data_IF_693474398076
#
_entry.id   IF_693474398076
#
_cell.length_a   1.000
_cell.length_b   1.000
_cell.length_c   1.000
_cell.angle_alpha   90.00
_cell.angle_beta   90.00
_cell.angle_gamma   90.00
#
_symmetry.space_group_name_H-M   'P 1'
#
loop_
_entity.id
_entity.type
_entity.pdbx_description
1 polymer ?
#
# COMPACT_ATOMS: atom_id res chain seq x y z
N UNK A 1 -6.42 47.09 8.04
CA UNK A 1 -5.06 47.23 9.09
C UNK A 1 -5.13 45.62 10.02
N UNK A 2 -4.33 44.66 9.50
CA UNK A 2 -4.14 43.73 10.16
C UNK A 2 -3.20 43.78 11.26
N UNK A 3 -3.44 43.03 12.39
CA UNK A 3 -2.95 43.26 14.09
C UNK A 3 -1.86 42.71 14.18
N UNK A 4 -0.85 43.46 14.69
CA UNK A 4 0.32 42.72 15.22
C UNK A 4 0.26 41.38 15.33
N UNK A 5 -0.30 40.65 16.16
CA UNK A 5 -0.97 39.41 16.65
C UNK A 5 -1.12 38.59 15.62
N UNK A 6 -2.09 39.43 14.13
CA UNK A 6 -2.41 38.49 13.55
C UNK A 6 -1.27 38.07 12.63
N UNK A 7 -0.53 38.96 12.42
CA UNK A 7 0.89 39.14 11.64
C UNK A 7 1.97 37.91 12.40
N UNK A 8 2.12 37.93 13.65
CA UNK A 8 2.77 36.82 14.24
C UNK A 8 2.22 35.41 14.17
N UNK A 9 0.69 35.92 14.06
CA UNK A 9 -0.13 34.17 13.73
C UNK A 9 0.89 34.05 12.52
N UNK A 10 0.59 34.56 11.34
CA UNK A 10 0.72 34.38 10.22
C UNK A 10 1.92 33.74 9.60
N UNK A 11 2.99 34.81 10.23
CA UNK A 11 4.84 34.12 10.04
C UNK A 11 4.78 32.78 10.61
N UNK A 12 3.94 32.42 11.79
CA UNK A 12 4.34 31.17 12.46
C UNK A 12 3.92 30.12 11.93
N UNK A 13 2.15 30.14 11.56
CA UNK A 13 1.66 29.40 10.45
C UNK A 13 2.48 29.06 8.94
N UNK A 14 3.29 29.64 8.25
CA UNK A 14 4.14 30.08 7.38
C UNK A 14 5.60 29.07 7.42
N UNK A 15 6.23 29.63 8.98
CA UNK A 15 7.36 28.61 9.50
C UNK A 15 6.95 27.34 9.51
N UNK A 16 5.78 26.88 9.65
CA UNK A 16 5.30 25.44 10.30
C UNK A 16 5.18 24.65 8.98
N UNK A 17 4.28 25.46 8.10
CA UNK A 17 4.52 24.85 7.03
C UNK A 17 5.70 24.67 5.82
N UNK A 18 6.69 25.54 6.20
CA UNK A 18 7.75 24.91 5.65
C UNK A 18 8.90 23.75 6.39
N UNK A 19 8.38 23.80 7.74
CA UNK A 19 9.06 22.75 8.19
C UNK A 19 8.71 21.38 8.03
N UNK A 20 7.21 21.51 7.53
CA UNK A 20 6.65 20.39 7.79
C UNK A 20 6.58 19.57 6.26
N UNK A 21 6.95 20.56 5.20
CA UNK A 21 6.83 20.89 3.85
C UNK A 21 8.10 19.78 3.80
N UNK A 22 9.75 20.54 4.18
CA UNK A 22 10.82 19.86 4.07
C UNK A 22 10.93 18.36 4.86
N UNK A 23 9.75 18.41 6.16
CA UNK A 23 9.71 16.74 6.44
C UNK A 23 9.03 15.57 5.92
N UNK A 24 7.92 16.48 5.07
CA UNK A 24 7.39 15.47 3.88
C UNK A 24 8.59 15.30 2.47
N UNK A 25 9.45 15.71 2.50
CA UNK A 25 10.39 16.05 1.29
C UNK A 25 11.51 14.68 2.22
N UNK A 26 11.94 15.14 2.88
CA UNK A 26 12.85 14.02 3.51
C UNK A 26 12.31 13.02 3.80
N UNK A 27 10.95 12.68 4.08
CA UNK A 27 9.96 11.11 4.18
C UNK A 27 10.03 10.39 2.39
N UNK A 28 9.56 11.77 1.35
CA UNK A 28 10.01 11.26 0.01
C UNK A 28 11.40 10.52 -0.46
N UNK A 29 12.25 11.30 0.11
CA UNK A 29 13.73 10.89 -0.71
C UNK A 29 14.31 9.67 0.27
N UNK A 30 13.65 9.26 2.14
CA UNK A 30 14.30 8.63 2.59
C UNK A 30 13.37 7.43 3.40
N UNK A 31 12.24 7.75 3.19
CA UNK A 31 11.16 7.29 4.13
C UNK A 31 11.58 7.58 5.52
N UNK A 32 10.06 7.13 6.57
CA UNK A 32 10.11 7.65 7.38
C UNK A 32 11.51 7.39 8.59
N UNK A 33 11.49 6.11 8.42
CA UNK A 33 12.76 5.62 9.29
C UNK A 33 14.07 6.80 9.15
N UNK A 34 13.77 7.36 7.60
CA UNK A 34 14.87 8.20 7.58
C UNK A 34 15.02 9.60 8.24
N UNK A 35 13.43 10.16 8.87
CA UNK A 35 13.56 11.06 9.27
C UNK A 35 14.18 11.80 10.74
N UNK A 36 14.25 12.54 11.24
CA UNK A 36 14.94 12.74 12.51
C UNK A 36 14.69 14.61 12.34
N UNK A 37 14.35 15.24 13.69
CA UNK A 37 14.13 16.43 13.34
C UNK A 37 15.55 17.31 12.96
N UNK A 38 16.78 16.47 13.88
CA UNK A 38 18.40 17.24 12.90
C UNK A 38 18.10 16.70 11.11
N UNK A 39 17.40 16.29 10.77
CA UNK A 39 17.44 15.41 8.65
C UNK A 39 16.44 16.66 8.47
N UNK A 40 15.49 16.95 9.10
CA UNK A 40 14.45 17.91 8.74
C UNK A 40 14.69 19.48 8.89
N UNK A 41 16.07 19.62 10.23
CA UNK A 41 16.62 21.01 10.12
C UNK A 41 17.71 21.22 9.28
N UNK A 42 17.95 20.43 9.08
CA UNK A 42 19.13 20.68 7.68
C UNK A 42 18.39 20.95 6.61
N UNK A 43 16.96 19.60 6.04
CA UNK A 43 16.49 20.31 4.57
C UNK A 43 15.85 21.53 4.88
N UNK A 44 15.19 21.77 6.16
CA UNK A 44 14.38 23.19 5.83
C UNK A 44 15.11 24.27 6.34
N UNK A 45 16.63 24.62 6.46
CA UNK A 45 17.48 25.54 6.62
C UNK A 45 17.23 26.35 7.75
N UNK A 46 16.94 25.57 9.07
CA UNK A 46 16.39 26.09 10.59
C UNK A 46 17.15 25.20 11.47
N UNK A 47 17.31 25.78 12.99
CA UNK A 47 17.86 24.73 13.84
C UNK A 47 17.04 23.80 14.60
N UNK A 48 17.28 23.05 14.95
CA UNK A 48 16.73 21.94 15.98
C UNK A 48 16.03 22.50 17.03
N UNK A 49 15.73 23.36 17.49
CA UNK A 49 15.49 24.33 18.42
C UNK A 49 14.30 24.66 17.96
N UNK A 50 14.64 25.75 16.60
CA UNK A 50 13.27 26.40 15.80
C UNK A 50 12.41 25.34 15.58
N UNK A 51 12.66 23.62 15.49
CA UNK A 51 11.19 22.85 15.28
C UNK A 51 10.72 22.83 16.55
N UNK A 52 11.51 22.22 17.64
CA UNK A 52 11.68 21.73 18.85
C UNK A 52 10.08 22.65 19.41
N UNK A 53 11.02 24.46 19.48
CA UNK A 53 10.05 25.80 19.79
C UNK A 53 8.51 25.31 19.06
N UNK A 54 8.32 25.34 17.65
CA UNK A 54 7.53 25.17 17.10
C UNK A 54 6.41 24.18 16.85
N UNK A 55 7.03 23.01 16.62
CA UNK A 55 6.22 21.54 16.52
C UNK A 55 6.37 20.96 17.49
N UNK A 56 7.65 20.42 18.10
CA UNK A 56 8.25 19.80 19.27
C UNK A 56 8.82 18.68 18.90
N UNK A 57 8.76 17.23 19.60
CA UNK A 57 9.45 16.36 19.55
C UNK A 57 9.24 16.03 17.78
N UNK A 58 9.66 14.13 17.60
CA UNK A 58 9.36 13.32 16.77
C UNK A 58 8.32 12.94 16.11
N UNK A 59 7.57 13.28 16.99
CA UNK A 59 6.25 12.20 17.26
C UNK A 59 5.32 13.17 17.54
N UNK A 60 5.75 14.16 17.60
CA UNK A 60 4.42 15.81 17.44
C UNK A 60 5.01 15.96 16.21
N UNK A 61 6.14 16.22 15.25
CA UNK A 61 6.19 16.16 13.76
C UNK A 61 5.73 15.21 13.10
N UNK A 62 5.33 13.94 13.31
CA UNK A 62 4.66 13.00 12.73
C UNK A 62 3.16 13.37 12.90
N UNK A 63 2.90 13.24 13.70
CA UNK A 63 0.93 14.12 13.76
C UNK A 63 0.45 14.99 12.71
N UNK A 64 1.78 16.11 13.03
CA UNK A 64 1.21 17.55 11.95
C UNK A 64 1.46 17.12 10.78
N UNK A 65 2.39 15.85 10.28
CA UNK A 65 2.64 16.06 8.86
C UNK A 65 1.10 14.96 8.24
N UNK A 66 0.35 14.47 9.39
CA UNK A 66 -0.80 13.71 9.18
C UNK A 66 -1.95 14.59 8.53
N UNK A 67 -1.91 16.09 9.57
CA UNK A 67 -2.72 17.09 9.44
C UNK A 67 -2.56 17.67 8.51
N UNK A 68 -1.25 17.55 7.77
CA UNK A 68 -1.10 18.15 6.74
C UNK A 68 -1.30 17.40 5.59
N UNK A 69 -0.71 16.16 5.78
CA UNK A 69 -1.25 15.42 4.21
C UNK A 69 -2.95 15.01 4.12
N UNK A 70 -4.05 15.20 5.01
CA UNK A 70 -5.17 15.71 5.56
C UNK A 70 -5.41 16.54 4.24
N UNK A 71 -5.08 17.72 4.57
CA UNK A 71 -5.54 19.09 4.06
C UNK A 71 -4.83 18.81 2.78
N UNK A 72 -4.21 18.51 2.55
CA UNK A 72 -3.20 18.66 0.98
C UNK A 72 -3.91 17.64 0.45
N UNK A 73 -4.93 16.41 0.22
CA UNK A 73 -5.39 15.06 -0.23
C UNK A 73 -7.08 16.33 -0.70
N UNK A 74 -7.35 16.70 0.66
CA UNK A 74 -8.62 17.64 0.56
C UNK A 74 -8.63 18.67 -0.51
N UNK A 75 -7.55 19.53 -0.37
CA UNK A 75 -7.57 20.23 -1.63
C UNK A 75 -7.35 19.89 -2.89
N UNK A 76 -6.64 18.54 -3.14
CA UNK A 76 -6.10 18.10 -4.27
C UNK A 76 -7.65 17.81 -5.11
N UNK A 77 -8.85 16.91 -4.49
CA UNK A 77 -9.60 16.16 -4.71
C UNK A 77 -11.03 17.30 -4.81
N UNK A 78 -10.73 18.84 -4.05
CA UNK A 78 -11.39 19.70 -4.71
C UNK A 78 -11.33 20.44 -6.55
N UNK A 79 -9.86 20.73 -6.36
CA UNK A 79 -9.20 20.93 -8.01
C UNK A 79 -9.66 20.15 -8.78
N UNK A 80 -9.66 18.45 -8.15
CA UNK A 80 -9.67 17.47 -9.45
C UNK A 80 -11.70 17.75 -9.68
N UNK A 81 -11.91 17.53 -8.95
CA UNK A 81 -13.75 17.61 -8.95
C UNK A 81 -14.15 18.79 -9.87
N UNK A 82 -13.59 20.08 -10.02
CA UNK A 82 -13.61 21.09 -10.58
C UNK A 82 -13.29 21.23 -11.98
N UNK A 83 -12.21 19.80 -12.17
CA UNK A 83 -11.71 19.87 -13.36
C UNK A 83 -12.96 19.15 -14.08
N UNK A 84 -13.63 18.63 -13.71
CA UNK A 84 -14.63 17.73 -13.97
C UNK A 84 -16.17 18.06 -13.85
N UNK A 85 -16.30 19.58 -13.92
CA UNK A 85 -17.73 20.51 -13.95
C UNK A 85 -18.52 19.79 -15.25
N UNK A 86 -19.79 19.73 -14.68
CA UNK A 86 -20.75 19.40 -16.01
C UNK A 86 -20.07 17.67 -16.39
N UNK A 87 -19.37 16.98 -16.00
CA UNK A 87 -19.25 16.01 -16.93
C UNK A 87 -19.52 14.90 -15.77
N UNK A 88 -20.54 13.77 -16.30
CA UNK A 88 -20.96 12.41 -15.49
C UNK A 88 -20.04 11.52 -15.62
N UNK A 89 -18.79 11.09 -14.70
CA UNK A 89 -17.82 10.40 -15.30
C UNK A 89 -18.16 8.66 -15.70
N UNK A 90 -18.87 7.78 -14.96
CA UNK A 90 -19.89 7.06 -15.06
C UNK A 90 -20.34 6.99 -16.71
N UNK A 91 -21.43 7.92 -16.94
CA UNK A 91 -22.24 8.10 -18.40
C UNK A 91 -21.24 8.27 -19.22
N UNK A 92 -19.76 8.80 -18.75
CA UNK A 92 -18.47 9.10 -20.28
C UNK A 92 -17.67 8.05 -20.43
N UNK A 93 -18.30 6.73 -19.39
CA UNK A 93 -16.94 5.57 -19.46
C UNK A 93 -15.43 5.98 -19.22
N UNK A 94 -15.75 7.68 -18.73
CA UNK A 94 -13.94 7.78 -18.37
C UNK A 94 -13.80 7.84 -16.90
N UNK A 95 -14.34 7.04 -15.85
CA UNK A 95 -13.83 6.13 -14.51
C UNK A 95 -12.42 5.53 -14.45
N UNK A 96 -12.12 4.15 -15.47
CA UNK A 96 -11.01 4.14 -15.28
C UNK A 96 -9.71 4.88 -15.60
N UNK A 97 -10.15 6.12 -16.59
CA UNK A 97 -8.70 6.91 -17.08
C UNK A 97 -8.62 7.40 -15.53
N UNK A 98 -9.98 8.09 -14.88
CA UNK A 98 -9.50 9.35 -13.70
C UNK A 98 -8.68 8.42 -12.37
N UNK A 99 -9.32 7.02 -11.89
CA UNK A 99 -8.34 5.86 -11.35
C UNK A 99 -6.90 5.89 -11.87
N UNK A 100 -6.94 5.76 -13.19
CA UNK A 100 -5.30 5.58 -13.37
C UNK A 100 -4.26 6.89 -13.14
N UNK A 101 -5.54 8.10 -13.50
CA UNK A 101 -4.65 9.16 -13.39
C UNK A 101 -4.35 9.63 -11.71
N UNK A 102 -5.52 9.44 -11.01
CA UNK A 102 -5.21 9.31 -9.78
C UNK A 102 -3.64 8.28 -8.78
N UNK A 103 -3.40 6.92 -9.74
CA UNK A 103 -2.54 6.28 -9.80
C UNK A 103 -1.12 6.81 -10.13
N UNK A 104 -1.48 7.95 -11.49
CA UNK A 104 -0.03 8.15 -11.76
C UNK A 104 0.75 9.27 -11.29
N UNK A 105 0.34 9.56 -10.33
CA UNK A 105 0.78 10.28 -9.37
C UNK A 105 1.44 11.87 -9.26
N UNK A 106 2.08 12.26 -10.63
CA UNK A 106 2.00 13.83 -10.45
C UNK A 106 2.77 14.51 -9.92
N UNK A 107 1.73 15.65 -9.58
CA UNK A 107 2.32 16.39 -8.35
C UNK A 107 2.30 15.85 -7.15
N UNK A 108 1.64 14.71 -7.13
CA UNK A 108 0.91 13.70 -5.62
C UNK A 108 2.22 13.26 -4.97
N UNK A 109 3.02 12.66 -5.51
CA UNK A 109 4.24 11.71 -5.86
C UNK A 109 4.97 11.90 -4.01
N UNK A 110 5.44 12.43 -3.74
CA UNK A 110 5.23 13.04 -2.40
C UNK A 110 4.31 12.71 -0.92
N UNK A 111 3.35 13.48 -1.64
CA UNK A 111 2.00 12.89 -0.10
C UNK A 111 1.79 11.73 -0.83
N UNK A 112 1.89 10.56 -1.74
CA UNK A 112 1.57 9.00 -2.02
C UNK A 112 2.67 8.56 -1.37
N UNK A 113 4.21 8.95 -1.44
CA UNK A 113 4.97 8.03 -0.15
C UNK A 113 4.93 8.55 1.14
N UNK A 114 4.46 9.38 1.53
CA UNK A 114 3.88 9.83 2.72
C UNK A 114 2.84 9.38 3.17
N UNK A 115 2.23 9.00 2.82
CA UNK A 115 0.86 8.26 2.97
C UNK A 115 1.12 7.11 3.13
N UNK A 116 1.26 6.23 2.24
CA UNK A 116 2.18 4.91 2.16
C UNK A 116 2.75 4.36 3.69
N UNK A 117 3.62 5.54 3.78
CA UNK A 117 4.19 5.30 5.19
C UNK A 117 3.59 5.73 6.31
N UNK A 118 2.71 6.60 6.38
CA UNK A 118 1.86 6.57 7.56
C UNK A 118 0.60 5.54 7.64
N UNK A 119 0.41 5.30 6.42
CA UNK A 119 -0.45 3.62 6.93
C UNK A 119 0.14 2.49 7.31
N UNK A 120 1.82 2.60 6.93
CA UNK A 120 2.14 1.53 7.28
C UNK A 120 2.80 1.19 8.80
N UNK A 121 3.03 2.90 9.20
CA UNK A 121 3.34 3.19 10.64
C UNK A 121 2.35 2.83 11.39
N UNK A 122 0.76 3.37 11.05
CA UNK A 122 -0.15 3.00 11.93
C UNK A 122 -1.32 1.57 12.05
N UNK A 123 -0.57 0.88 10.54
CA UNK A 123 -0.92 -0.82 10.73
C UNK A 123 -0.30 -1.22 11.69
N UNK A 124 1.00 -1.09 12.36
CA UNK A 124 1.93 -1.33 13.30
C UNK A 124 1.36 -1.01 14.64
N UNK A 125 1.13 0.20 15.05
CA UNK A 125 1.22 1.48 15.90
C UNK A 125 -0.35 2.35 15.96
N UNK A 126 -1.25 1.28 15.40
CA UNK A 126 -2.66 2.40 15.70
C UNK A 126 -2.55 3.57 16.30
N UNK A 127 -2.22 3.43 17.69
CA UNK A 127 -2.30 4.29 18.57
C UNK A 127 -1.50 5.84 18.54
N UNK A 128 -0.15 5.60 17.72
CA UNK A 128 0.70 6.70 17.32
C UNK A 128 0.14 7.45 16.06
N UNK A 129 -0.86 7.36 15.72
CA UNK A 129 -1.83 8.10 14.41
C UNK A 129 -2.94 7.94 14.41
N UNK A 130 -3.99 8.10 15.63
CA UNK A 130 -5.16 7.82 15.68
C UNK A 130 -5.75 8.90 14.62
N UNK A 131 -5.34 9.96 13.95
CA UNK A 131 -5.87 10.44 12.52
C UNK A 131 -5.76 10.11 11.52
N UNK A 132 -5.25 8.88 10.85
CA UNK A 132 -4.40 8.59 10.14
C UNK A 132 -5.75 7.99 9.15
N UNK A 133 -7.04 7.40 10.11
CA UNK A 133 -7.94 6.89 9.11
C UNK A 133 -9.01 8.21 8.61
N UNK A 134 -8.76 9.71 9.18
CA UNK A 134 -8.77 10.73 8.33
C UNK A 134 -8.52 11.13 7.04
N UNK A 135 -6.86 10.80 6.87
CA UNK A 135 -6.13 10.91 6.07
C UNK A 135 -7.19 9.89 4.86
N UNK A 136 -7.34 8.33 5.23
CA UNK A 136 -8.08 7.28 3.99
C UNK A 136 -9.36 7.81 3.39
N UNK A 137 -10.44 8.49 4.64
CA UNK A 137 -11.30 9.36 4.46
C UNK A 137 -11.04 10.46 3.58
N UNK A 138 -10.51 11.24 3.41
CA UNK A 138 -10.16 12.27 2.67
C UNK A 138 -9.66 11.76 1.14
N UNK A 139 -9.05 10.65 1.24
CA UNK A 139 -9.24 10.17 -0.22
C UNK A 139 -10.57 9.60 -1.10
N UNK A 140 -11.39 8.58 -0.04
CA UNK A 140 -12.75 8.12 -0.27
C UNK A 140 -13.41 9.06 -0.77
N UNK A 141 -12.91 10.56 0.03
CA UNK A 141 -14.64 11.69 -0.30
C UNK A 141 -14.16 11.82 -1.42
N UNK A 142 -13.03 12.10 -2.18
CA UNK A 142 -13.12 12.50 -3.52
C UNK A 142 -13.96 11.83 -4.23
N UNK A 143 -13.88 10.07 -4.27
CA UNK A 143 -14.73 8.74 -5.23
C UNK A 143 -16.11 9.36 -5.20
N UNK A 144 -15.97 9.42 -3.71
CA UNK A 144 -17.96 9.48 -3.29
C UNK A 144 -18.88 11.10 -3.55
N UNK A 145 -17.59 12.17 -3.61
CA UNK A 145 -18.24 13.46 -4.51
C UNK A 145 -18.46 12.57 -5.93
N UNK A 146 -17.58 12.39 -6.70
CA UNK A 146 -17.80 11.86 -7.48
C UNK A 146 -18.75 11.34 -8.22
N UNK A 147 -18.98 10.49 -7.33
CA UNK A 147 -20.05 9.63 -7.38
C UNK A 147 -21.23 9.52 -7.11
N UNK A 148 -21.50 10.18 -6.12
CA UNK A 148 -22.68 10.78 -5.47
C UNK A 148 -24.07 10.99 -5.93
N UNK A 149 -24.26 11.45 -7.34
CA UNK A 149 -25.93 10.76 -8.17
C UNK A 149 -25.70 9.39 -8.79
N UNK A 150 -24.87 8.56 -8.50
CA UNK A 150 -24.64 7.03 -9.25
C UNK A 150 -25.45 6.35 -8.25
N UNK A 151 -26.39 5.38 -8.96
CA UNK A 151 -26.56 3.99 -8.30
C UNK A 151 -26.03 3.55 -7.47
N UNK A 152 -25.91 3.21 -6.16
CA UNK A 152 -24.85 2.50 -5.50
C UNK A 152 -23.46 3.14 -5.62
N UNK A 153 -23.56 4.36 -5.81
CA UNK A 153 -21.89 4.66 -5.87
C UNK A 153 -20.93 4.97 -4.66
N UNK A 154 -21.62 5.12 -3.73
CA UNK A 154 -20.96 5.35 -2.47
C UNK A 154 -20.09 3.43 -2.02
N UNK A 155 -20.97 2.55 -2.69
CA UNK A 155 -20.06 1.01 -2.57
C UNK A 155 -19.06 1.06 -3.41
N UNK A 156 -19.30 1.33 -4.75
CA UNK A 156 -18.14 1.82 -5.60
C UNK A 156 -17.44 2.79 -5.56
N UNK A 157 -17.43 3.47 -4.61
CA UNK A 157 -16.33 4.80 -4.35
C UNK A 157 -15.69 4.24 -3.22
N UNK A 158 -16.07 3.61 -2.22
CA UNK A 158 -15.14 2.67 -0.96
C UNK A 158 -14.81 1.59 -1.66
N UNK A 159 -15.25 0.77 -2.88
CA UNK A 159 -14.08 -0.53 -3.49
C UNK A 159 -12.95 0.51 -4.19
N UNK A 160 -13.14 1.61 -5.26
CA UNK A 160 -12.41 2.56 -5.78
C UNK A 160 -10.98 2.72 -4.81
N UNK A 161 -11.60 3.30 -3.46
CA UNK A 161 -10.63 3.72 -2.55
C UNK A 161 -9.62 2.79 -1.86
N UNK A 162 -10.13 1.65 -1.51
CA UNK A 162 -9.64 0.74 -1.09
C UNK A 162 -8.75 -0.45 -2.20
N UNK A 163 -9.49 -0.32 -3.65
CA UNK A 163 -7.98 -0.54 -4.54
C UNK A 163 -6.88 0.35 -4.46
N UNK A 164 -6.92 1.83 -4.76
CA UNK A 164 -6.04 2.76 -4.77
C UNK A 164 -5.36 2.77 -3.59
N UNK A 165 -5.56 2.52 -2.67
CA UNK A 165 -4.82 2.06 -1.20
C UNK A 165 -3.80 1.04 -1.46
N UNK A 166 -4.24 0.14 -2.05
CA UNK A 166 -3.38 -1.43 -2.19
C UNK A 166 -2.73 -1.13 -3.87
N UNK A 167 -3.05 -0.60 -4.38
CA UNK A 167 -2.25 -0.62 -6.15
C UNK A 167 -0.95 0.97 -5.38
N UNK A 168 -1.10 1.85 -5.14
CA UNK A 168 -0.52 2.94 -4.82
C UNK A 168 1.34 2.65 -4.46
N UNK A 169 1.93 1.69 -3.56
CA UNK A 169 3.05 1.83 -3.49
C UNK A 169 3.48 0.79 -4.96
N UNK A 170 3.09 -0.07 -5.67
CA UNK A 170 3.40 -0.48 -7.03
C UNK A 170 3.29 0.40 -8.37
N UNK A 171 1.94 1.56 -8.37
CA UNK A 171 2.14 2.86 -8.78
C UNK A 171 3.14 3.39 -9.12
N UNK A 172 3.88 3.93 -7.48
CA UNK A 172 5.17 4.57 -6.96
C UNK A 172 6.12 4.05 -7.99
N UNK A 173 6.29 2.63 -7.63
CA UNK A 173 7.69 2.18 -7.86
C UNK A 173 7.72 1.54 -9.39
N UNK A 174 6.26 1.35 -10.41
CA UNK A 174 6.75 0.78 -11.52
C UNK A 174 5.88 2.01 -12.60
N UNK A 175 5.69 2.57 -12.12
CA UNK A 175 4.77 3.86 -13.16
C UNK A 175 5.90 4.19 -14.49
N UNK A 176 6.98 3.82 -14.80
CA UNK A 176 7.69 3.64 -16.11
C UNK A 176 7.34 2.22 -16.99
N UNK A 177 6.82 1.14 -16.52
CA UNK A 177 6.68 -0.12 -16.61
C UNK A 177 5.30 -0.29 -17.88
N UNK A 178 5.57 -0.36 -18.80
CA UNK A 178 4.50 -0.20 -19.25
C UNK A 178 3.41 -1.62 -19.28
N UNK A 179 4.08 -2.81 -19.32
CA UNK A 179 3.32 -3.88 -19.03
C UNK A 179 2.34 -3.89 -17.47
N UNK A 180 3.24 -3.70 -16.52
CA UNK A 180 2.49 -3.23 -15.43
C UNK A 180 1.53 -1.99 -15.54
N UNK A 181 1.30 -0.96 -16.12
CA UNK A 181 -0.07 -0.16 -16.46
C UNK A 181 -0.82 -0.70 -17.31
N UNK A 182 -0.18 -1.58 -18.02
CA UNK A 182 -1.61 -2.56 -18.95
C UNK A 182 -2.19 -3.29 -17.62
N UNK A 183 -1.34 -3.69 -17.10
CA UNK A 183 -2.08 -4.80 -15.93
C UNK A 183 -2.92 -4.09 -15.31
N UNK A 184 -2.77 -3.25 -14.53
CA UNK A 184 -3.04 -2.18 -13.83
C UNK A 184 -4.45 -1.72 -14.39
N UNK A 185 -4.29 -1.11 -15.62
CA UNK A 185 -5.75 -0.99 -16.50
C UNK A 185 -6.63 -2.11 -16.84
N UNK A 186 -6.10 -3.25 -17.01
CA UNK A 186 -7.25 -4.57 -17.36
C UNK A 186 -7.47 -4.69 -15.64
N UNK A 187 -6.82 -4.24 -14.40
CA UNK A 187 -7.61 -4.79 -12.99
C UNK A 187 -8.61 -3.62 -12.86
N UNK A 188 -8.60 -2.13 -13.20
CA UNK A 188 -9.19 -1.13 -12.87
C UNK A 188 -10.63 -1.20 -14.03
N UNK A 189 -10.30 -1.93 -15.30
CA UNK A 189 -11.71 -2.39 -15.75
C UNK A 189 -12.25 -3.92 -15.15
N UNK A 190 -11.41 -4.61 -14.71
CA UNK A 190 -12.37 -5.28 -13.93
C UNK A 190 -13.11 -5.10 -12.52
N UNK A 191 -12.11 -3.97 -12.10
CA UNK A 191 -12.79 -3.44 -10.05
C UNK A 191 -14.16 -2.72 -10.96
N UNK A 192 -14.47 -2.24 -11.80
CA UNK A 192 -15.70 -1.69 -12.27
C UNK A 192 -16.84 -2.19 -13.03
N UNK A 193 -16.67 -3.49 -13.17
CA UNK A 193 -17.08 -4.05 -14.07
C UNK A 193 -18.59 -4.58 -13.30
N UNK A 194 -19.95 -4.49 -14.17
CA UNK A 194 -21.02 -4.99 -13.69
C UNK A 194 -21.51 -6.17 -13.17
N UNK A 195 -22.19 -6.80 -12.49
CA UNK A 195 -21.99 -7.99 -11.51
C UNK A 195 -23.22 -8.55 -12.76
N UNK A 196 -23.91 -7.40 -13.63
CA UNK A 196 -24.83 -8.58 -14.72
C UNK A 196 -23.80 -8.68 -15.90
N UNK A 197 -22.90 -7.95 -16.30
CA UNK A 197 -21.93 -8.27 -17.19
C UNK A 197 -21.27 -9.56 -17.34
N UNK A 198 -21.66 -10.26 -18.32
CA UNK A 198 -21.14 -11.72 -19.09
C UNK A 198 -19.81 -11.59 -19.10
N UNK A 199 -18.63 -12.35 -18.67
CA UNK A 199 -17.24 -12.27 -18.71
C UNK A 199 -17.06 -13.06 -20.21
N UNK A 200 -16.18 -11.74 -20.37
CA UNK A 200 -15.54 -12.53 -22.19
C UNK A 200 -13.89 -13.10 -21.31
N UNK A 201 -13.47 -13.97 -22.23
CA UNK A 201 -12.52 -15.23 -21.87
C UNK A 201 -11.05 -14.46 -22.18
N UNK A 202 -11.51 -13.29 -23.42
CA UNK A 202 -10.27 -12.73 -23.91
C UNK A 202 -9.91 -12.00 -23.02
N UNK A 203 -10.37 -11.66 -21.89
CA UNK A 203 -10.01 -10.24 -20.81
C UNK A 203 -9.33 -11.40 -20.34
N UNK A 204 -9.80 -12.10 -19.33
CA UNK A 204 -8.66 -13.28 -18.59
C UNK A 204 -7.69 -13.44 -19.55
N UNK A 205 -7.76 -13.88 -20.48
CA UNK A 205 -6.71 -14.07 -21.52
C UNK A 205 -5.28 -13.24 -21.42
N UNK A 206 -5.64 -11.91 -21.90
CA UNK A 206 -4.94 -10.85 -22.25
C UNK A 206 -4.46 -10.50 -20.89
N UNK A 207 -5.17 -10.55 -19.11
CA UNK A 207 -4.93 -9.83 -18.30
C UNK A 207 -4.17 -11.19 -17.94
N UNK A 208 -3.57 -12.73 -18.23
CA UNK A 208 -2.73 -13.31 -17.59
C UNK A 208 -1.67 -13.33 -18.70
N UNK A 209 -1.80 -13.02 -19.84
CA UNK A 209 -0.38 -12.69 -20.43
C UNK A 209 0.28 -11.02 -19.90
N UNK A 210 -0.26 -10.39 -19.35
CA UNK A 210 0.58 -9.33 -18.49
C UNK A 210 1.04 -9.76 -17.52
N UNK A 211 0.28 -10.60 -16.85
CA UNK A 211 1.14 -11.20 -15.51
C UNK A 211 1.66 -12.36 -15.70
N UNK A 212 1.88 -13.23 -16.86
CA UNK A 212 3.04 -13.60 -17.48
C UNK A 212 4.48 -12.76 -17.93
N UNK A 213 4.78 -11.57 -18.67
CA UNK A 213 5.40 -10.79 -18.96
C UNK A 213 6.00 -10.04 -18.39
N UNK A 214 5.41 -9.78 -16.72
CA UNK A 214 5.35 -9.07 -15.64
C UNK A 214 6.97 -10.68 -14.49
N UNK A 215 6.28 -11.95 -14.79
CA UNK A 215 7.14 -12.54 -14.36
C UNK A 215 8.37 -12.83 -14.75
N UNK A 216 8.93 -12.38 -15.95
CA UNK A 216 10.37 -12.62 -16.56
C UNK A 216 11.37 -11.79 -15.75
N UNK A 217 11.59 -10.03 -15.13
CA UNK A 217 12.42 -9.65 -14.59
C UNK A 217 12.12 -10.58 -12.62
N UNK A 218 11.41 -10.85 -12.42
CA UNK A 218 11.17 -11.38 -11.44
C UNK A 218 11.91 -12.63 -11.16
N UNK A 219 11.38 -14.00 -12.02
CA UNK A 219 11.93 -15.26 -12.19
C UNK A 219 13.23 -15.40 -12.17
N UNK A 220 13.98 -14.62 -12.82
CA UNK A 220 15.82 -14.89 -12.87
C UNK A 220 16.04 -14.00 -11.98
N UNK A 221 15.27 -13.64 -11.13
CA UNK A 221 15.99 -13.25 -9.62
C UNK A 221 15.72 -14.15 -8.60
N UNK A 222 14.38 -14.91 -8.43
CA UNK A 222 13.74 -15.85 -7.35
C UNK A 222 14.27 -16.87 -7.89
N UNK A 223 14.49 -17.40 -9.23
CA UNK A 223 15.66 -19.11 -9.48
C UNK A 223 16.99 -19.09 -8.48
N UNK A 224 17.62 -17.82 -8.80
CA UNK A 224 18.91 -18.01 -8.22
C UNK A 224 18.36 -17.90 -6.38
N UNK A 225 17.33 -18.18 -5.92
CA UNK A 225 17.24 -17.95 -4.28
C UNK A 225 16.55 -19.67 -4.16
N UNK A 226 15.86 -19.86 -5.14
CA UNK A 226 14.99 -21.44 -5.03
C UNK A 226 15.82 -22.22 -5.01
N UNK A 227 16.83 -22.67 -4.27
CA UNK A 227 17.49 -24.12 -3.57
C UNK A 227 16.43 -24.44 -2.30
N UNK A 228 15.47 -25.24 -1.96
CA UNK A 228 14.66 -25.38 -0.68
C UNK A 228 15.94 -26.09 0.37
N UNK A 229 15.84 -25.08 1.14
CA UNK A 229 16.46 -24.97 2.26
C UNK A 229 16.79 -25.72 3.68
N UNK A 230 17.63 -26.24 3.25
CA UNK A 230 17.03 -27.69 4.79
C UNK A 230 18.59 -27.15 5.71
N UNK A 231 17.93 -27.70 6.74
CA UNK A 231 19.02 -27.31 8.31
C UNK A 231 19.04 -25.96 8.92
N UNK A 232 20.40 -25.47 8.94
CA UNK A 232 20.75 -24.15 9.94
C UNK A 232 19.78 -22.93 8.96
N UNK A 233 19.86 -23.01 7.25
CA UNK A 233 19.74 -22.13 6.83
C UNK A 233 18.13 -22.23 6.44
N UNK A 234 17.16 -22.77 6.98
CA UNK A 234 16.13 -22.57 7.23
C UNK A 234 15.38 -22.63 8.35
N UNK A 235 16.16 -22.68 9.18
CA UNK A 235 16.25 -22.08 10.90
C UNK A 235 16.09 -20.46 11.02
N UNK A 236 17.53 -20.41 10.12
CA UNK A 236 17.76 -19.10 9.64
C UNK A 236 16.69 -18.28 8.79
N UNK A 237 16.10 -18.62 8.05
CA UNK A 237 15.24 -18.04 7.36
C UNK A 237 13.50 -17.80 7.83
N UNK A 238 13.69 -18.49 9.07
CA UNK A 238 12.77 -18.68 10.10
C UNK A 238 12.79 -17.23 11.13
N UNK A 239 14.00 -16.85 11.53
CA UNK A 239 13.79 -15.82 12.15
C UNK A 239 14.41 -14.66 11.25
N UNK A 240 14.48 -14.70 10.38
CA UNK A 240 14.25 -13.51 9.36
C UNK A 240 13.24 -13.35 8.97
N UNK A 241 11.93 -13.91 9.05
CA UNK A 241 10.34 -13.76 9.10
C UNK A 241 10.35 -13.17 10.09
N UNK A 242 10.63 -13.79 11.12
CA UNK A 242 10.31 -13.04 12.29
C UNK A 242 10.56 -11.70 12.54
N UNK A 243 11.59 -11.42 12.26
CA UNK A 243 12.29 -10.25 12.18
C UNK A 243 11.34 -8.96 11.06
N UNK A 244 11.39 -9.39 10.20
CA UNK A 244 10.41 -9.04 9.22
C UNK A 244 8.99 -8.49 9.52
N UNK A 245 8.31 -9.51 10.19
CA UNK A 245 7.24 -9.43 10.99
C UNK A 245 7.36 -8.00 11.94
N UNK A 246 7.79 -8.05 13.12
CA UNK A 246 8.33 -7.92 14.63
C UNK A 246 8.82 -6.00 14.04
N UNK A 247 9.84 -5.66 12.63
CA UNK A 247 10.38 -4.84 12.49
C UNK A 247 10.47 -4.02 11.22
N UNK A 248 10.11 -5.16 10.08
CA UNK A 248 9.63 -4.94 8.80
C UNK A 248 10.88 -5.39 7.86
N UNK A 249 10.84 -5.16 6.43
CA UNK A 249 11.99 -5.36 5.77
C UNK A 249 13.21 -4.70 5.72
N UNK A 250 13.00 -3.21 6.12
CA UNK A 250 13.90 -2.19 5.74
C UNK A 250 14.72 -2.83 7.37
N UNK A 251 14.31 -3.39 8.70
CA UNK A 251 15.25 -3.30 9.37
C UNK A 251 16.67 -4.67 9.21
N UNK A 252 16.46 -5.32 8.21
CA UNK A 252 16.74 -6.29 7.56
C UNK A 252 18.69 -6.03 7.38
N UNK A 253 19.67 -6.85 8.03
CA UNK A 253 21.04 -6.81 7.98
C UNK A 253 21.08 -7.91 8.68
N UNK A 254 22.70 -8.85 7.95
CA UNK A 254 23.04 -9.76 9.11
C UNK A 254 23.33 -9.27 10.62
N UNK A 255 23.60 -8.20 11.20
CA UNK A 255 23.41 -8.09 12.21
C UNK A 255 22.27 -8.42 12.99
N UNK A 256 21.49 -7.89 12.45
CA UNK A 256 19.92 -7.71 13.31
C UNK A 256 19.20 -9.62 13.23
N UNK A 257 20.02 -9.97 11.96
CA UNK A 257 19.66 -11.57 11.93
C UNK A 257 20.06 -12.61 13.06
N UNK A 258 22.03 -12.18 13.08
CA UNK A 258 22.37 -12.48 14.11
C UNK A 258 22.05 -12.33 15.55
N UNK A 259 22.41 -11.20 15.79
CA UNK A 259 21.38 -10.73 17.56
C UNK A 259 20.21 -11.28 16.99
N UNK A 260 18.99 -11.37 16.58
CA UNK A 260 17.79 -12.41 16.47
C UNK A 260 17.82 -14.26 16.46
N UNK A 261 18.42 -14.27 15.45
CA UNK A 261 18.83 -16.20 15.74
C UNK A 261 20.12 -17.11 16.71
N UNK A 262 20.49 -15.83 17.12
CA UNK A 262 22.15 -16.08 18.61
C UNK A 262 23.06 -16.76 17.71
N UNK A 263 23.44 -16.35 16.64
CA UNK A 263 24.25 -16.95 15.72
C UNK A 263 25.27 -16.09 15.20
N UNK A 264 26.71 -16.29 15.19
CA UNK A 264 27.38 -15.18 14.65
C UNK A 264 27.35 -14.87 13.30
N UNK A 265 27.43 -13.69 13.03
CA UNK A 265 27.26 -12.58 11.85
C UNK A 265 28.23 -13.09 10.76
N UNK A 266 29.10 -13.82 10.77
CA UNK A 266 29.88 -14.75 10.02
C UNK A 266 29.42 -15.73 9.57
N UNK A 267 28.30 -16.39 10.25
CA UNK A 267 27.81 -17.48 9.87
C UNK A 267 26.34 -17.47 8.99
N UNK A 268 25.85 -16.16 9.62
CA UNK A 268 25.01 -15.61 8.62
C UNK A 268 25.07 -15.12 7.60
N UNK A 269 26.49 -14.58 7.49
CA UNK A 269 27.00 -14.50 6.15
C UNK A 269 27.13 -15.43 5.07
N UNK A 270 27.54 -16.17 6.08
CA UNK A 270 27.90 -17.96 4.89
C UNK A 270 26.87 -18.58 4.37
N UNK A 271 25.84 -18.16 5.21
CA UNK A 271 24.30 -19.30 4.94
C UNK A 271 23.28 -17.96 3.58
N UNK A 272 23.63 -16.45 3.81
CA UNK A 272 23.38 -15.51 2.98
C UNK A 272 24.38 -14.87 3.05
N UNK A 273 24.96 -14.25 1.65
CA UNK A 273 25.87 -13.87 1.63
C UNK A 273 25.88 -11.94 1.25
N UNK A 274 24.66 -11.93 0.67
CA UNK A 274 24.07 -10.43 0.21
C UNK A 274 22.52 -10.41 1.51
N UNK A 275 22.17 -8.97 1.60
CA UNK A 275 20.81 -8.36 2.34
C UNK A 275 19.91 -8.73 1.24
N UNK A 276 20.01 -9.09 0.18
CA UNK A 276 19.12 -9.62 -0.98
C UNK A 276 18.75 -11.21 -0.38
N UNK A 277 19.80 -12.01 -0.58
CA UNK A 277 19.32 -13.56 0.01
C UNK A 277 18.70 -13.33 1.36
N UNK A 278 19.10 -12.71 2.64
CA UNK A 278 18.16 -12.56 3.67
C UNK A 278 16.63 -12.19 3.43
N UNK A 279 16.73 -11.02 2.42
CA UNK A 279 15.33 -10.87 2.12
C UNK A 279 14.15 -12.12 1.82
N UNK A 280 15.10 -12.18 0.59
CA UNK A 280 14.23 -13.61 0.20
C UNK A 280 14.15 -15.03 0.64
N UNK A 281 14.87 -15.20 1.34
CA UNK A 281 14.87 -16.20 2.63
C UNK A 281 13.63 -15.85 3.48
N UNK A 282 13.65 -14.76 4.25
CA UNK A 282 12.50 -14.40 5.13
C UNK A 282 11.49 -14.21 4.55
N UNK A 283 11.41 -13.75 3.49
CA UNK A 283 9.79 -13.68 2.59
C UNK A 283 9.01 -15.04 1.84
N UNK A 284 10.43 -16.15 1.67
CA UNK A 284 9.79 -17.40 1.30
C UNK A 284 9.27 -18.35 2.47
N UNK A 285 9.87 -17.79 3.62
CA UNK A 285 9.79 -18.10 4.77
C UNK A 285 8.68 -17.82 5.25
N UNK A 286 7.54 -16.42 5.18
CA UNK A 286 6.93 -15.92 5.69
C UNK A 286 5.86 -16.47 4.04
N UNK A 287 6.11 -16.49 3.41
CA UNK A 287 5.15 -17.07 2.42
C UNK A 287 4.62 -18.78 2.88
N UNK A 288 5.86 -19.61 3.37
CA UNK A 288 5.15 -20.96 3.65
C UNK A 288 4.09 -20.91 4.54
N UNK A 289 4.85 -19.94 5.62
CA UNK A 289 3.78 -20.00 7.04
C UNK A 289 2.40 -19.34 6.73
N UNK A 290 2.20 -18.50 5.83
CA UNK A 290 1.06 -18.05 5.30
C UNK A 290 0.45 -19.20 4.82
N UNK A 291 1.06 -20.27 3.33
CA UNK A 291 0.26 -21.03 2.60
C UNK A 291 -0.22 -21.87 3.64
N UNK A 292 0.88 -22.42 4.33
CA UNK A 292 0.05 -23.39 5.89
C UNK A 292 -1.69 -23.23 6.42
N UNK A 293 -1.20 -21.75 6.75
CA UNK A 293 -2.12 -21.16 7.36
C UNK A 293 -3.41 -21.12 6.65
N UNK A 294 -3.27 -20.60 5.47
CA UNK A 294 -4.64 -20.77 4.44
C UNK A 294 -5.15 -22.68 4.14
N UNK A 295 -4.09 -23.29 4.19
CA UNK A 295 -4.85 -24.76 3.97
C UNK A 295 -5.34 -25.20 5.18
N UNK A 296 -4.74 -25.04 6.62
CA UNK A 296 -5.54 -25.15 7.72
C UNK A 296 -6.67 -24.03 8.01
N UNK A 297 -7.18 -23.07 7.57
CA UNK A 297 -8.40 -22.70 7.96
C UNK A 297 -9.48 -22.57 6.55
N UNK A 298 -9.34 -23.88 5.67
CA UNK A 298 -9.87 -23.82 4.37
C UNK A 298 -10.10 -22.94 3.67
N UNK A 299 -9.02 -22.37 3.21
CA UNK A 299 -8.94 -21.36 1.94
C UNK A 299 -9.49 -19.87 2.35
N UNK A 300 -9.41 -19.50 3.48
CA UNK A 300 -9.77 -18.52 3.39
C UNK A 300 -8.73 -17.34 2.89
N UNK A 301 -9.09 -16.48 2.47
CA UNK A 301 -7.89 -15.08 1.46
C UNK A 301 -6.92 -15.13 2.38
N UNK A 302 -5.83 -15.08 1.61
CA UNK A 302 -4.61 -14.68 2.22
C UNK A 302 -4.19 -13.48 2.77
N UNK A 303 -3.98 -13.20 3.66
CA UNK A 303 -3.47 -11.91 4.61
C UNK A 303 -3.87 -11.81 5.60
N UNK A 304 -3.63 -12.46 6.64
CA UNK A 304 -2.92 -11.73 7.92
C UNK A 304 -2.94 -10.52 7.83
N UNK A 305 -2.89 -9.65 9.11
CA UNK A 305 -1.99 -8.33 8.65
C UNK A 305 -0.51 -8.09 8.55
N UNK A 306 -0.03 -9.33 8.49
CA UNK A 306 1.27 -9.39 8.35
C UNK A 306 1.77 -9.33 6.84
N UNK A 307 1.01 -10.13 5.99
CA UNK A 307 1.53 -9.82 4.00
C UNK A 307 1.20 -8.61 3.83
N UNK A 308 -0.63 -7.93 4.12
CA UNK A 308 -0.92 -6.88 4.11
C UNK A 308 0.33 -6.15 3.98
N UNK A 309 0.99 -5.82 5.37
CA UNK A 309 2.35 -4.66 5.75
C UNK A 309 3.66 -5.36 4.66
N UNK A 310 4.13 -6.40 4.55
CA UNK A 310 5.07 -7.15 3.68
C UNK A 310 5.15 -6.96 2.75
N UNK A 311 3.79 -6.64 1.96
CA UNK A 311 3.86 -6.68 0.43
C UNK A 311 3.76 -4.76 -0.18
N UNK A 312 2.83 -4.18 0.79
CA UNK A 312 3.33 -2.73 0.65
C UNK A 312 4.47 -2.47 1.20
N UNK A 313 5.05 -2.57 1.87
CA UNK A 313 6.57 -2.43 2.92
C UNK A 313 7.81 -2.63 1.69
N UNK A 314 7.43 -3.79 1.17
CA UNK A 314 8.58 -4.17 -0.15
C UNK A 314 8.23 -3.61 -1.23
N UNK A 315 7.17 -3.02 -1.45
CA UNK A 315 6.86 -2.01 -2.48
C UNK A 315 7.61 -0.98 -2.40
N UNK A 316 7.40 -0.03 -0.93
CA UNK A 316 7.66 1.37 -0.63
C UNK A 316 9.40 1.02 -0.65
N UNK A 317 9.52 -0.05 -0.34
CA UNK A 317 10.95 -0.03 0.28
C UNK A 317 11.87 -0.33 -1.17
N UNK A 318 11.61 -0.65 -2.24
CA UNK A 318 12.28 -0.81 -2.93
C UNK A 318 12.03 0.45 -4.46
N UNK A 319 11.50 1.50 -3.61
CA UNK A 319 11.70 2.86 -4.47
C UNK A 319 13.72 3.12 -4.29
N UNK A 320 13.58 3.07 -2.98
CA UNK A 320 15.16 3.68 -2.46
C UNK A 320 16.20 2.36 -2.69
N UNK A 321 15.72 0.84 -2.39
CA UNK A 321 16.75 0.29 -2.54
C UNK A 321 15.93 -0.91 -3.72
N UNK A 322 16.56 -0.74 -4.95
CA UNK A 322 16.39 -1.72 -5.94
C UNK A 322 16.99 -3.27 -5.91
N UNK A 323 17.16 -3.51 -4.97
CA UNK A 323 17.18 -5.03 -4.75
C UNK A 323 16.09 -6.12 -4.92
N UNK A 324 14.61 -4.97 -3.74
CA UNK A 324 12.97 -5.33 -3.63
C UNK A 324 12.41 -4.91 -4.89
N UNK A 325 12.75 -4.63 -5.66
CA UNK A 325 12.03 -4.66 -7.40
C UNK A 325 11.54 -6.12 -7.45
N UNK A 326 12.02 -7.03 -7.70
CA UNK A 326 11.87 -8.21 -8.34
C UNK A 326 10.86 -8.90 -7.47
N UNK A 327 10.83 -8.89 -6.08
CA UNK A 327 10.05 -9.11 -5.41
C UNK A 327 8.69 -8.08 -5.63
N UNK A 328 9.34 -6.75 -5.27
CA UNK A 328 7.56 -6.37 -5.70
C UNK A 328 6.51 -6.35 -6.82
N UNK A 329 7.85 -6.75 -8.06
CA UNK A 329 7.21 -6.86 -8.98
C UNK A 329 6.03 -8.65 -8.99
N UNK A 330 6.82 -9.51 -8.41
CA UNK A 330 6.15 -10.92 -7.69
C UNK A 330 4.83 -10.70 -6.85
N UNK A 331 4.92 -9.76 -5.99
CA UNK A 331 4.07 -9.56 -5.01
C UNK A 331 2.95 -8.57 -5.84
N UNK A 332 3.14 -7.90 -6.42
CA UNK A 332 1.92 -7.42 -7.77
C UNK A 332 1.23 -8.05 -8.42
N UNK A 333 1.83 -9.19 -9.24
CA UNK A 333 1.52 -9.41 -10.67
C UNK A 333 0.49 -10.47 -10.26
N UNK A 334 0.92 -11.63 -8.97
CA UNK A 334 0.74 -12.68 -8.37
C UNK A 334 -0.39 -12.30 -7.66
N UNK A 335 -1.04 -11.13 -7.28
CA UNK A 335 -2.52 -10.78 -6.63
C UNK A 335 -3.41 -11.59 -6.90
N UNK A 336 -4.20 -12.50 -6.14
CA UNK A 336 -5.38 -13.21 -6.17
C UNK A 336 -4.85 -14.78 -6.47
N UNK A 337 -3.78 -15.12 -6.90
CA UNK A 337 -2.92 -16.13 -7.45
C UNK A 337 -3.54 -17.04 -6.63
N UNK A 338 -3.46 -17.46 -5.25
CA UNK A 338 -3.40 -18.46 -4.12
C UNK A 338 -5.06 -18.26 -3.91
N UNK A 339 -6.10 -17.52 -3.85
CA UNK A 339 -7.10 -17.53 -4.15
C UNK A 339 -8.35 -17.09 -4.84
N UNK A 340 -8.21 -17.23 -5.91
CA UNK A 340 -8.67 -16.55 -7.39
C UNK A 340 -9.82 -17.55 -6.99
N UNK A 341 -10.11 -18.82 -6.99
CA UNK A 341 -11.51 -19.68 -7.11
C UNK A 341 -12.37 -19.01 -6.07
N UNK A 342 -11.45 -19.10 -4.41
CA UNK A 342 -12.62 -18.71 -3.10
C UNK A 342 -13.85 -17.25 -3.72
N UNK A 343 -12.81 -16.35 -3.80
CA UNK A 343 -13.04 -14.95 -4.36
C UNK A 343 -14.07 -15.17 -5.82
N UNK A 344 -13.84 -15.97 -6.90
CA UNK A 344 -14.65 -16.20 -7.81
C UNK A 344 -16.30 -16.22 -7.18
N UNK A 345 -16.13 -17.94 -6.78
CA UNK A 345 -17.02 -18.16 -5.72
C UNK A 345 -18.21 -17.47 -4.84
N UNK A 346 -16.95 -16.27 -4.16
CA UNK A 346 -17.58 -15.49 -3.68
C UNK A 346 -18.63 -14.29 -4.33
N UNK A 347 -18.18 -13.83 -5.56
CA UNK A 347 -18.97 -13.05 -7.01
C UNK A 347 -19.44 -13.38 -7.10
N UNK A 348 -20.05 -15.00 -6.89
CA UNK A 348 -21.18 -15.35 -7.82
C UNK A 348 -20.66 -16.36 -8.89
N UNK A 349 -19.57 -16.16 -9.57
CA UNK A 349 -19.17 -16.14 -11.04
C UNK A 349 -18.37 -17.31 -11.50
N UNK A 350 -18.03 -18.16 -12.16
CA UNK A 350 -17.58 -19.40 -12.70
C UNK A 350 -15.58 -19.21 -12.52
N UNK A 351 -15.18 -19.96 -11.94
CA UNK A 351 -13.79 -19.98 -11.45
C UNK A 351 -12.77 -19.19 -12.61
N UNK A 352 -11.90 -18.64 -12.76
CA UNK A 352 -11.09 -18.38 -14.25
C UNK A 352 -12.05 -17.45 -15.59
N UNK A 353 -13.30 -17.75 -14.97
CA UNK A 353 -14.02 -17.08 -15.95
C UNK A 353 -13.44 -15.07 -16.01
N UNK A 354 -13.21 -14.41 -14.82
CA UNK A 354 -12.76 -12.94 -14.46
C UNK A 354 -11.74 -13.16 -13.95
N UNK A 355 -10.84 -13.13 -14.56
CA UNK A 355 -9.33 -13.29 -13.64
C UNK A 355 -8.94 -11.36 -13.52
N UNK A 356 -9.45 -10.54 -14.18
CA UNK A 356 -8.99 -8.69 -14.14
C UNK A 356 -10.26 -8.63 -12.79
N UNK A 357 -11.24 -9.40 -12.15
CA UNK A 357 -12.31 -8.56 -11.38
C UNK A 357 -12.04 -9.58 -10.30
N UNK A 358 -11.76 -10.20 -10.35
CA UNK A 358 -11.04 -11.15 -9.33
C UNK A 358 -10.14 -10.27 -8.74
N UNK A 359 -9.08 -10.16 -9.39
CA UNK A 359 -8.03 -9.05 -8.74
C UNK A 359 -7.90 -8.31 -8.24
N UNK A 360 -9.18 -7.54 -8.93
CA UNK A 360 -9.29 -6.41 -8.34
C UNK A 360 -10.05 -6.20 -7.26
N UNK A 361 -11.19 -7.03 -6.90
CA UNK A 361 -11.63 -7.48 -5.53
C UNK A 361 -10.28 -7.60 -4.39
N UNK A 362 -9.50 -8.47 -4.38
CA UNK A 362 -8.67 -8.57 -4.16
C UNK A 362 -7.37 -7.73 -3.51
N UNK A 363 -7.13 -6.88 -4.46
CA UNK A 363 -6.64 -5.99 -4.28
C UNK A 363 -7.50 -4.34 -3.35
N UNK A 364 -8.61 -4.62 -3.97
CA UNK A 364 -9.71 -3.73 -2.42
C UNK A 364 -9.79 -4.32 -1.15
N UNK A 365 -9.38 -5.40 -0.93
CA UNK A 365 -9.79 -6.16 -0.06
C UNK A 365 -8.85 -5.90 0.79
N UNK A 366 -7.42 -6.06 0.51
CA UNK A 366 -6.19 -6.17 0.90
C UNK A 366 -5.90 -4.41 1.73
N UNK A 367 -6.11 -3.41 0.31
CA UNK A 367 -6.42 -2.25 0.56
C UNK A 367 -7.39 -1.70 2.20
N UNK A 368 -8.35 -2.28 1.68
CA UNK A 368 -9.27 -2.12 3.24
C UNK A 368 -9.20 -2.24 4.55
N UNK A 369 -8.21 -4.01 4.59
CA UNK A 369 -7.59 -4.68 5.59
C UNK A 369 -5.99 -3.91 6.13
N UNK A 370 -5.42 -3.15 4.93
CA UNK A 370 -4.39 -1.79 5.47
C UNK A 370 -5.13 -0.37 6.40
N UNK A 371 -6.77 -0.21 5.93
CA UNK A 371 -7.19 0.87 6.56
C UNK A 371 -7.14 0.21 8.12
N UNK A 372 -8.01 -1.23 8.32
CA UNK A 372 -8.86 -1.69 9.49
C UNK A 372 -7.23 -2.09 10.40
N UNK A 373 -6.47 -1.85 9.48
CA UNK A 373 -5.15 -2.16 10.37
C UNK A 373 -4.82 -1.13 11.32
N UNK A 374 -4.78 0.03 10.12
CA UNK A 374 -4.22 1.03 10.82
C UNK A 374 -4.97 1.94 12.04
N UNK A 375 -6.44 1.54 11.46
CA UNK A 375 -7.69 2.12 12.75
C UNK A 375 -7.27 1.15 13.78
N UNK A 376 -6.25 0.06 13.70
CA UNK A 376 -6.35 -0.88 15.27
C UNK A 376 -8.02 -1.63 15.23
N UNK A 377 -8.14 -2.09 14.01
CA UNK A 377 -9.54 -3.29 13.68
C UNK A 377 -8.82 -4.50 12.92
N UNK A 378 -9.11 -5.73 13.38
CA UNK A 378 -9.10 -6.78 12.56
C UNK A 378 -9.57 -7.05 11.52
N UNK A 379 -9.04 -7.42 10.28
CA UNK A 379 -9.39 -7.40 8.95
C UNK A 379 -10.17 -8.83 9.32
N UNK A 380 -11.50 -8.86 8.63
CA UNK A 380 -12.54 -9.59 8.16
C UNK A 380 -12.01 -11.31 7.45
N UNK A 381 -12.37 -12.28 7.53
CA UNK A 381 -12.54 -12.98 7.11
C UNK A 381 -13.02 -12.88 5.66
N UNK A 382 -12.27 -13.28 4.53
CA UNK A 382 -12.09 -14.26 2.72
C UNK A 382 -13.69 -13.22 2.34
N UNK A 383 -14.70 -14.38 3.07
CA UNK A 383 -15.88 -14.21 2.49
C UNK A 383 -17.06 -13.50 2.90
N UNK A 384 -16.59 -12.87 4.14
CA UNK A 384 -17.59 -11.72 4.82
C UNK A 384 -16.69 -10.42 4.40
N UNK A 385 -15.89 -10.48 3.84
CA UNK A 385 -14.58 -9.29 3.46
C UNK A 385 -15.34 -8.92 1.89
N UNK A 386 -15.16 -10.01 1.34
CA UNK A 386 -16.43 -9.98 -0.41
C UNK A 386 -17.44 -9.52 0.30
N UNK A 387 -18.40 -9.70 0.80
CA UNK A 387 -19.58 -9.24 1.15
C UNK A 387 -19.89 -8.10 1.55
N UNK A 388 -19.09 -7.54 2.70
CA UNK A 388 -19.19 -6.00 3.05
C UNK A 388 -18.38 -5.15 1.95
N UNK A 389 -17.72 -5.68 0.96
CA UNK A 389 -17.16 -4.73 0.22
C UNK A 389 -18.06 -4.95 -1.37
N UNK A 390 -18.92 -5.92 -1.29
CA UNK A 390 -19.91 -6.21 -2.53
C UNK A 390 -21.13 -5.42 -2.21
N UNK A 391 -22.22 -5.61 -0.95
CA UNK A 391 -23.26 -5.73 0.08
C UNK A 391 -23.31 -4.49 0.81
N UNK A 392 -24.08 -3.98 0.88
CA UNK A 392 -25.21 -3.12 1.85
C UNK A 392 -25.87 -4.25 2.48
N UNK A 393 -25.69 -4.51 3.43
CA UNK A 393 -26.59 -4.94 4.88
C UNK A 393 -27.17 -3.65 5.39
N UNK A 394 -28.23 -3.63 4.75
CA UNK A 394 -29.80 -2.35 5.23
C UNK A 394 -29.70 -3.67 6.73
N UNK A 395 -29.22 -3.27 7.91
CA UNK A 395 -30.19 -3.47 9.17
C UNK A 395 -30.66 -2.35 9.58
N UNK A 396 -31.99 -2.22 9.33
CA UNK A 396 -32.91 -1.37 9.97
C UNK A 396 -33.22 -2.74 10.97
N UNK A 397 -33.11 -2.68 12.18
CA UNK A 397 -34.16 -3.38 13.39
C UNK A 397 -33.73 -2.46 14.33
#
# INVERSE_FOLDING_TARGET
>A
MTSQADRNAARTAEGNAAILDAARAVIAQRGLAGMSLRTVAEHAGVSVGSISYRIGDRAALVTAIVDREIEIVAAFAQDWLARLDGIAPVAAGILPDLICEWLDLGERRTSAIVGCELALLASRDPQSLPKVAALFDAGETFWRDLLATTPGGAITARRIASYCIDEQPFSLLLSANADYRLLRQSTVRGLLRDDAELANKDWSNWHMLLVERLAAPAAAALDKAASITEGAKAMIAEHIADVVIAQGVGALSHRVIAEASTTAASSIAHHYPTQRDILFAGVEAIYRRMRANIEAAGGTVPGGGEVIRLTHESALTAIWNPAFLPFAIDMRRRRAENVHIQIAEGLGIPPHSDRPRVQAIVMALMGNGLRMLAAGETPLPAAEAVKTLLKNRTHVF
#
